data_IF_491396540046
#
_entry.id   IF_491396540046
#
_cell.length_a   1.000
_cell.length_b   1.000
_cell.length_c   1.000
_cell.angle_alpha   90.00
_cell.angle_beta   90.00
_cell.angle_gamma   90.00
#
_symmetry.space_group_name_H-M   'P 1'
#
loop_
_entity.id
_entity.type
_entity.pdbx_description
1 polymer ?
#
# COMPACT_ATOMS: atom_id res chain seq x y z
N UNK A 1 28.97 59.92 -9.13
CA UNK A 1 29.41 60.73 -10.75
C UNK A 1 30.24 59.57 -10.86
N UNK A 2 29.67 58.85 -12.00
CA UNK A 2 29.71 59.37 -13.40
C UNK A 2 31.23 58.69 -13.75
N UNK A 3 31.37 57.48 -14.54
CA UNK A 3 30.60 57.76 -15.83
C UNK A 3 31.47 56.16 -17.00
N UNK A 4 30.67 55.30 -17.31
CA UNK A 4 30.59 55.07 -18.81
C UNK A 4 31.73 55.21 -19.89
N UNK A 5 32.08 53.78 -20.52
CA UNK A 5 31.42 53.08 -21.39
C UNK A 5 32.15 52.30 -22.34
N UNK A 6 32.28 51.19 -23.00
CA UNK A 6 32.69 51.24 -24.45
C UNK A 6 34.14 50.49 -24.79
N UNK A 7 34.16 49.32 -25.51
CA UNK A 7 34.24 48.68 -26.88
C UNK A 7 34.42 47.48 -27.13
N UNK A 8 33.22 46.83 -27.48
CA UNK A 8 32.88 46.55 -28.86
C UNK A 8 33.79 45.49 -29.75
N UNK A 9 32.91 44.48 -29.66
CA UNK A 9 32.58 43.28 -30.90
C UNK A 9 33.54 42.27 -31.99
N UNK A 10 33.34 41.29 -31.96
CA UNK A 10 33.78 40.66 -33.15
C UNK A 10 32.14 39.78 -33.48
N UNK A 11 31.40 39.67 -34.39
CA UNK A 11 30.33 38.79 -35.10
C UNK A 11 30.90 37.45 -36.24
N UNK A 12 30.18 36.91 -36.06
CA UNK A 12 29.83 35.85 -37.24
C UNK A 12 29.72 34.38 -36.41
N UNK A 13 28.60 33.60 -37.66
CA UNK A 13 27.75 33.09 -38.42
C UNK A 13 27.26 32.09 -38.92
N UNK A 14 26.44 31.51 -38.80
CA UNK A 14 25.70 30.19 -39.75
C UNK A 14 25.51 29.18 -38.99
N UNK A 15 25.12 27.74 -39.23
CA UNK A 15 23.93 27.54 -40.12
C UNK A 15 23.12 26.95 -39.47
N UNK A 16 21.56 26.46 -39.53
CA UNK A 16 20.82 25.56 -38.91
C UNK A 16 20.77 24.94 -40.36
N UNK A 17 20.07 23.35 -40.23
CA UNK A 17 18.73 23.23 -41.33
C UNK A 17 17.84 22.51 -40.14
N UNK A 18 16.72 22.97 -41.09
CA UNK A 18 15.54 22.24 -40.48
C UNK A 18 14.95 20.84 -41.60
N UNK A 19 13.95 20.31 -41.31
CA UNK A 19 13.39 19.35 -42.15
C UNK A 19 13.52 17.73 -42.06
N UNK A 20 12.70 17.07 -42.04
CA UNK A 20 10.99 17.13 -42.02
C UNK A 20 10.77 15.22 -41.76
N UNK A 21 9.11 15.47 -40.70
CA UNK A 21 9.03 13.83 -40.92
C UNK A 21 8.82 13.41 -42.00
N UNK A 22 8.70 11.53 -42.26
CA UNK A 22 7.44 11.58 -43.19
C UNK A 22 6.52 10.75 -42.77
N UNK A 23 5.27 10.55 -43.19
CA UNK A 23 4.12 9.86 -42.88
C UNK A 23 4.01 8.42 -43.38
N UNK A 24 2.44 7.73 -42.92
CA UNK A 24 2.04 6.60 -43.37
C UNK A 24 2.14 5.24 -43.18
N UNK A 25 0.53 4.68 -42.82
CA UNK A 25 -0.16 3.76 -42.35
C UNK A 25 0.42 2.34 -42.51
N UNK A 26 -0.71 1.49 -41.97
CA UNK A 26 -1.07 -0.09 -41.47
C UNK A 26 -0.40 -1.08 -41.70
N UNK A 27 -0.20 -1.94 -41.04
CA UNK A 27 -1.24 -3.27 -41.13
C UNK A 27 -0.66 -4.42 -39.75
N UNK A 28 -2.24 -5.55 -39.33
CA UNK A 28 -1.41 -5.88 -38.61
C UNK A 28 -1.18 -7.28 -39.03
N UNK A 29 -0.40 -8.03 -37.71
CA UNK A 29 -0.70 -9.61 -37.86
C UNK A 29 -0.38 -10.42 -36.61
N UNK A 30 -1.02 -10.72 -35.36
CA UNK A 30 -1.29 -11.48 -34.30
C UNK A 30 -0.18 -12.68 -35.11
N UNK A 31 0.29 -13.24 -34.49
CA UNK A 31 0.20 -15.03 -33.95
C UNK A 31 0.40 -15.42 -32.47
N UNK A 32 -0.93 -16.01 -32.70
CA UNK A 32 -1.45 -17.32 -31.57
C UNK A 32 -0.34 -18.04 -30.84
N UNK A 33 -0.52 -18.11 -29.74
CA UNK A 33 -1.33 -19.51 -29.17
C UNK A 33 -0.38 -20.52 -29.38
N UNK A 34 0.36 -21.03 -28.30
CA UNK A 34 0.01 -22.60 -28.67
C UNK A 34 0.77 -22.93 -27.13
N UNK A 35 -0.51 -23.71 -26.25
CA UNK A 35 -0.52 -24.62 -25.30
C UNK A 35 0.66 -26.02 -25.35
N UNK A 36 1.91 -26.33 -24.92
CA UNK A 36 2.27 -27.89 -25.26
C UNK A 36 2.07 -28.27 -23.51
N UNK A 37 1.02 -29.51 -23.71
CA UNK A 37 1.08 -30.71 -22.27
C UNK A 37 1.32 -31.92 -23.29
N UNK A 38 1.96 -32.59 -22.32
CA UNK A 38 1.60 -34.05 -22.28
C UNK A 38 3.19 -34.73 -22.84
N UNK A 39 4.17 -35.26 -22.05
CA UNK A 39 4.04 -36.50 -21.98
C UNK A 39 4.80 -37.86 -22.72
N UNK A 40 5.98 -38.53 -22.13
CA UNK A 40 6.38 -39.93 -22.59
C UNK A 40 7.15 -40.07 -23.12
N UNK A 41 8.71 -40.61 -22.45
CA UNK A 41 9.26 -41.26 -23.03
C UNK A 41 9.59 -42.69 -22.03
N UNK A 42 9.46 -44.07 -22.96
CA UNK A 42 9.64 -44.96 -22.13
C UNK A 42 10.88 -45.74 -21.70
N UNK A 43 10.81 -46.52 -20.66
CA UNK A 43 11.92 -47.06 -20.02
C UNK A 43 12.68 -48.14 -21.05
N UNK A 44 13.94 -47.96 -20.79
CA UNK A 44 15.11 -49.14 -20.92
C UNK A 44 16.00 -49.51 -20.40
N UNK A 45 15.78 -49.86 -19.34
CA UNK A 45 17.28 -50.63 -18.60
C UNK A 45 18.46 -50.83 -19.41
N UNK A 46 19.55 -50.68 -18.50
CA UNK A 46 20.70 -51.02 -17.61
C UNK A 46 21.63 -50.67 -17.72
N UNK A 47 22.38 -51.15 -16.42
CA UNK A 47 23.36 -51.29 -15.97
C UNK A 47 24.38 -50.01 -15.29
N UNK A 48 24.69 -49.98 -14.09
CA UNK A 48 26.09 -49.89 -13.41
C UNK A 48 26.61 -48.25 -12.78
N UNK A 49 26.32 -48.02 -11.89
CA UNK A 49 28.02 -47.53 -11.03
C UNK A 49 28.19 -46.13 -11.08
N UNK A 50 27.97 -45.34 -10.62
CA UNK A 50 28.85 -44.39 -9.66
C UNK A 50 27.75 -43.30 -9.04
N UNK A 51 28.91 -42.89 -8.26
CA UNK A 51 28.01 -41.98 -6.69
C UNK A 51 27.69 -40.59 -7.61
N UNK A 52 26.34 -40.04 -6.82
CA UNK A 52 26.42 -38.47 -6.53
C UNK A 52 24.52 -38.48 -6.06
N UNK A 53 24.60 -37.08 -5.73
CA UNK A 53 23.56 -37.30 -4.50
C UNK A 53 21.88 -36.92 -4.20
N UNK A 54 21.48 -37.01 -3.39
CA UNK A 54 20.13 -36.74 -2.89
C UNK A 54 19.46 -35.64 -3.92
N UNK A 55 19.10 -35.98 -4.88
CA UNK A 55 17.78 -34.82 -4.48
C UNK A 55 16.30 -35.26 -4.36
N UNK A 56 16.29 -34.23 -2.71
CA UNK A 56 14.91 -34.49 -2.62
C UNK A 56 13.45 -34.12 -2.30
N UNK A 57 12.90 -34.70 -2.88
CA UNK A 57 11.98 -34.57 -3.85
C UNK A 57 11.07 -34.24 -2.72
N UNK A 58 10.33 -33.24 -2.73
CA UNK A 58 9.69 -32.82 -1.23
C UNK A 58 8.50 -33.25 -2.03
N UNK A 59 7.76 -34.52 -1.41
CA UNK A 59 6.77 -34.93 -1.77
C UNK A 59 5.81 -34.41 -1.03
N UNK A 60 4.76 -33.06 -1.04
CA UNK A 60 3.61 -32.82 -0.78
C UNK A 60 2.54 -33.77 -0.71
N UNK A 61 2.71 -34.54 0.28
CA UNK A 61 1.54 -35.44 0.83
C UNK A 61 0.46 -35.09 1.29
N UNK A 62 -0.20 -33.93 0.53
CA UNK A 62 -1.71 -33.36 1.12
C UNK A 62 -2.32 -34.79 1.90
N UNK A 63 -2.12 -34.74 3.07
CA UNK A 63 -2.61 -35.84 3.97
C UNK A 63 -4.12 -35.16 4.24
N UNK A 64 -5.03 -35.54 3.46
CA UNK A 64 -6.20 -35.36 3.98
C UNK A 64 -6.79 -36.01 5.03
N UNK A 65 -6.30 -35.58 6.41
CA UNK A 65 -6.71 -36.14 7.50
C UNK A 65 -7.76 -35.82 7.88
N UNK A 66 -8.86 -36.37 7.60
CA UNK A 66 -10.39 -36.26 7.91
C UNK A 66 -10.12 -36.81 9.23
N UNK A 67 -10.72 -36.31 10.77
CA UNK A 67 -11.72 -36.30 11.66
C UNK A 67 -11.52 -35.52 12.84
N UNK A 68 -12.74 -35.08 13.46
CA UNK A 68 -12.99 -35.05 14.32
C UNK A 68 -13.43 -33.12 14.87
N UNK A 69 -14.35 -32.86 15.05
CA UNK A 69 -14.88 -31.80 15.95
C UNK A 69 -14.59 -31.79 17.21
N UNK A 70 -13.40 -31.05 17.82
CA UNK A 70 -13.32 -30.93 19.28
C UNK A 70 -13.37 -29.52 19.14
N UNK A 71 -14.66 -28.98 19.44
CA UNK A 71 -14.66 -27.33 19.56
C UNK A 71 -14.16 -26.65 20.98
N UNK A 72 -12.75 -26.35 20.42
CA UNK A 72 -11.93 -25.34 21.58
C UNK A 72 -10.87 -24.72 20.41
N UNK A 73 -11.13 -24.47 19.11
CA UNK A 73 -9.76 -23.94 18.54
C UNK A 73 -10.31 -22.87 18.08
N UNK A 74 -10.22 -21.20 19.11
CA UNK A 74 -10.57 -20.07 18.67
C UNK A 74 -9.46 -19.55 17.40
N UNK A 75 -9.58 -20.47 16.55
CA UNK A 75 -9.03 -19.74 15.08
C UNK A 75 -9.88 -18.51 14.98
N UNK A 76 -9.48 -17.15 14.56
CA UNK A 76 -10.40 -16.10 14.67
C UNK A 76 -11.42 -16.43 13.56
N UNK A 77 -12.50 -16.16 14.18
CA UNK A 77 -13.80 -16.32 13.59
C UNK A 77 -14.40 -16.08 11.89
N UNK A 78 -14.07 -16.50 11.25
CA UNK A 78 -14.14 -15.72 9.49
C UNK A 78 -15.56 -14.86 9.88
N UNK A 79 -15.32 -13.48 10.27
CA UNK A 79 -16.66 -12.85 10.34
C UNK A 79 -16.49 -12.29 9.37
N UNK A 80 -18.32 -12.48 8.51
CA UNK A 80 -18.39 -11.60 7.57
C UNK A 80 -18.56 -10.60 7.69
N UNK A 81 -18.08 -9.61 7.42
CA UNK A 81 -17.72 -7.81 7.36
C UNK A 81 -18.71 -7.16 6.45
N UNK A 82 -19.42 -8.26 5.81
CA UNK A 82 -20.55 -7.76 5.07
C UNK A 82 -21.83 -7.60 5.74
N UNK A 83 -22.00 -8.64 6.30
CA UNK A 83 -22.95 -8.51 7.36
C UNK A 83 -23.22 -7.65 8.87
N UNK A 84 -21.96 -6.97 8.88
CA UNK A 84 -22.04 -6.11 10.20
C UNK A 84 -21.93 -4.90 9.94
N UNK A 85 -22.05 -3.86 8.64
CA UNK A 85 -22.17 -3.36 8.33
C UNK A 85 -22.14 -2.52 6.86
N UNK A 86 -23.65 -1.81 6.46
CA UNK A 86 -23.90 -2.04 4.92
C UNK A 86 -22.60 -0.84 4.27
N UNK A 87 -22.87 -1.29 2.90
CA UNK A 87 -21.55 -0.75 2.25
C UNK A 87 -21.48 1.09 2.11
N UNK A 88 -22.95 1.30 1.65
CA UNK A 88 -22.98 2.87 2.18
C UNK A 88 -22.70 3.42 3.29
N UNK A 89 -22.87 2.86 4.58
CA UNK A 89 -22.81 3.43 5.63
C UNK A 89 -21.07 3.12 6.25
N UNK A 90 -20.48 2.17 5.55
CA UNK A 90 -19.23 2.09 5.50
C UNK A 90 -18.42 3.32 4.55
N UNK A 91 -18.78 3.60 3.81
CA UNK A 91 -18.25 4.45 2.94
C UNK A 91 -18.50 5.62 3.75
N UNK A 92 -19.80 6.29 4.08
CA UNK A 92 -20.37 7.38 4.58
C UNK A 92 -19.20 7.99 5.91
N UNK A 93 -18.61 6.37 6.89
CA UNK A 93 -18.48 6.45 8.28
C UNK A 93 -16.90 6.35 7.94
N UNK A 94 -16.54 6.08 6.43
CA UNK A 94 -14.79 6.16 6.15
C UNK A 94 -14.37 7.65 5.83
N UNK A 95 -14.93 8.06 4.94
CA UNK A 95 -15.32 9.30 4.15
C UNK A 95 -14.98 10.32 5.65
N UNK A 96 -15.70 10.52 6.31
CA UNK A 96 -16.14 10.97 7.36
C UNK A 96 -14.70 10.95 8.62
N UNK A 97 -14.33 10.07 8.31
CA UNK A 97 -13.39 9.56 9.65
C UNK A 97 -12.01 10.56 8.89
N UNK A 98 -11.91 9.87 7.67
CA UNK A 98 -10.73 10.23 6.99
C UNK A 98 -10.99 11.86 6.72
N UNK A 99 -11.90 12.54 6.70
CA UNK A 99 -11.78 14.10 6.26
C UNK A 99 -11.51 14.73 7.71
N UNK A 100 -12.37 14.10 8.79
CA UNK A 100 -11.84 14.41 10.24
C UNK A 100 -10.33 14.42 10.71
N UNK A 101 -9.97 13.09 9.95
CA UNK A 101 -8.77 12.97 10.50
C UNK A 101 -7.62 13.95 9.83
N UNK A 102 -7.71 14.63 8.62
CA UNK A 102 -7.22 15.22 7.42
C UNK A 102 -7.70 17.01 8.01
N UNK A 103 -8.65 16.91 9.05
CA UNK A 103 -9.06 18.87 9.35
C UNK A 103 -7.77 18.88 10.44
N UNK A 104 -8.26 17.83 11.26
CA UNK A 104 -7.06 17.65 12.71
C UNK A 104 -5.98 17.76 12.59
N UNK A 105 -5.66 17.11 11.50
CA UNK A 105 -3.48 16.85 11.22
C UNK A 105 -3.36 18.38 10.45
N UNK A 106 -4.37 18.96 9.51
CA UNK A 106 -3.86 20.33 8.90
C UNK A 106 -4.04 21.20 10.27
N UNK A 107 -4.82 21.52 11.18
CA UNK A 107 -5.02 22.31 12.30
C UNK A 107 -3.38 22.11 13.10
N UNK A 108 -3.32 20.53 13.43
CA UNK A 108 -1.76 19.82 14.06
C UNK A 108 -0.58 20.60 13.08
N UNK A 109 -0.18 20.61 11.79
CA UNK A 109 0.58 20.63 11.00
C UNK A 109 0.86 22.42 11.31
N UNK A 110 0.01 23.24 11.67
CA UNK A 110 0.17 24.47 11.74
C UNK A 110 0.47 24.99 13.14
N UNK A 111 -0.01 24.15 13.90
CA UNK A 111 0.78 24.15 15.56
C UNK A 111 1.88 24.13 15.80
N UNK A 112 2.75 22.78 15.22
CA UNK A 112 3.80 22.07 15.36
C UNK A 112 4.75 22.66 14.34
N UNK A 113 5.89 23.38 14.90
CA UNK A 113 6.92 23.57 13.76
C UNK A 113 8.15 22.56 13.72
N UNK A 114 7.72 21.37 12.98
CA UNK A 114 8.27 20.53 12.09
C UNK A 114 8.82 20.36 11.08
N UNK A 115 9.66 20.44 10.81
CA UNK A 115 10.54 20.52 8.86
C UNK A 115 10.30 19.03 8.28
N UNK A 116 9.80 19.64 7.14
CA UNK A 116 9.36 18.66 6.51
C UNK A 116 8.03 18.18 6.69
N UNK A 117 7.15 18.70 7.62
CA UNK A 117 5.62 18.57 7.62
C UNK A 117 4.46 18.80 6.72
N UNK A 118 4.32 17.37 6.37
CA UNK A 118 3.12 17.69 5.08
C UNK A 118 1.97 16.33 5.30
N UNK A 119 0.88 16.72 4.75
CA UNK A 119 -0.17 16.13 4.57
C UNK A 119 -1.08 16.04 2.80
N UNK A 120 -1.41 14.48 2.59
CA UNK A 120 -1.97 14.62 1.22
C UNK A 120 -2.71 13.82 1.54
N UNK A 121 -3.69 14.51 0.92
CA UNK A 121 -5.43 12.97 0.58
C UNK A 121 -5.77 13.03 -0.73
N UNK A 122 -5.72 11.71 -1.03
CA UNK A 122 -5.77 11.16 -2.69
C UNK A 122 -5.84 10.05 -3.07
N UNK A 123 -6.99 9.74 -3.80
CA UNK A 123 -7.20 8.07 -3.98
C UNK A 123 -8.12 7.48 -2.77
N UNK A 124 -8.51 8.23 -2.00
CA UNK A 124 -8.70 6.86 -0.95
C UNK A 124 -7.67 7.16 0.38
N UNK A 125 -6.46 7.50 0.00
CA UNK A 125 -5.56 7.28 0.82
C UNK A 125 -4.88 9.09 1.40
N UNK A 126 -4.49 8.89 2.68
CA UNK A 126 -4.37 9.83 3.78
C UNK A 126 -2.92 9.74 4.03
N UNK A 127 -2.58 10.37 3.83
CA UNK A 127 -0.70 10.31 4.02
C UNK A 127 -0.22 11.89 4.99
N UNK A 128 0.33 11.41 5.88
CA UNK A 128 0.81 12.51 6.89
C UNK A 128 2.53 12.05 6.88
N UNK A 129 3.24 12.64 6.56
CA UNK A 129 4.37 12.96 6.82
C UNK A 129 4.87 13.78 7.82
N UNK A 130 5.87 13.13 8.97
CA UNK A 130 6.22 14.16 9.93
C UNK A 130 7.95 14.39 9.54
N UNK A 131 8.13 14.30 8.48
CA UNK A 131 10.04 14.54 8.36
C UNK A 131 11.09 13.40 8.70
N UNK A 132 11.60 13.32 9.51
CA UNK A 132 12.48 12.35 9.81
C UNK A 132 11.85 11.34 10.75
N UNK A 133 10.56 11.85 11.34
CA UNK A 133 10.23 10.93 12.20
C UNK A 133 9.48 10.12 11.86
N UNK A 134 8.93 9.73 9.95
CA UNK A 134 8.67 9.14 9.65
C UNK A 134 7.35 8.96 8.33
N UNK A 135 6.69 8.47 8.27
CA UNK A 135 5.00 8.44 7.33
C UNK A 135 3.58 7.50 7.92
N UNK A 136 3.14 8.43 7.81
CA UNK A 136 1.75 7.64 8.41
C UNK A 136 1.04 7.64 7.36
N UNK A 137 0.11 6.36 7.03
CA UNK A 137 -1.08 6.33 5.39
C UNK A 137 -2.04 5.29 5.78
N UNK A 138 -3.01 5.87 5.81
CA UNK A 138 -3.91 5.61 6.09
C UNK A 138 -5.06 5.73 4.71
N UNK A 139 -4.87 4.04 4.45
CA UNK A 139 -6.11 3.49 3.43
C UNK A 139 -7.90 3.20 3.61
N UNK A 140 -8.85 3.50 2.97
CA UNK A 140 -9.50 3.07 2.87
C UNK A 140 -9.84 1.84 1.92
N UNK A 141 -10.04 0.26 2.63
CA UNK A 141 -10.39 -0.41 2.02
C UNK A 141 -11.88 -1.26 1.85
N UNK A 142 -12.30 0.10 0.75
CA UNK A 142 -13.46 -0.87 0.47
C UNK A 142 -14.17 -2.16 0.10
N UNK A 143 -13.43 -3.23 -0.49
CA UNK A 143 -13.85 -4.91 -0.51
C UNK A 143 -13.66 -5.60 1.09
N UNK A 144 -13.32 -4.76 1.88
CA UNK A 144 -12.93 -5.66 3.56
C UNK A 144 -13.51 -4.68 4.20
N UNK A 145 -14.12 -3.23 4.00
CA UNK A 145 -15.02 -2.65 4.48
C UNK A 145 -14.20 -1.94 6.06
N UNK A 146 -12.94 -1.73 6.14
CA UNK A 146 -11.60 -1.73 6.54
C UNK A 146 -11.00 -0.35 6.20
N UNK A 147 -10.57 0.55 7.55
CA UNK A 147 -9.28 1.69 7.18
C UNK A 147 -8.01 0.31 8.09
N UNK A 148 -7.11 1.18 6.75
CA UNK A 148 -5.82 0.27 7.12
C UNK A 148 -4.34 1.31 7.34
N UNK A 149 -4.17 1.52 8.58
CA UNK A 149 -3.19 2.17 8.89
C UNK A 149 -1.67 1.22 8.94
N UNK A 150 -0.63 2.38 8.11
CA UNK A 150 0.71 1.87 8.79
C UNK A 150 1.54 3.27 9.32
N UNK A 151 1.63 3.13 10.41
CA UNK A 151 2.54 3.49 11.65
C UNK A 151 4.22 3.29 11.36
N UNK A 152 4.69 4.44 11.47
CA UNK A 152 5.77 4.26 11.48
C UNK A 152 6.34 3.68 12.96
N UNK A 153 6.07 3.99 13.79
CA UNK A 153 5.93 3.70 15.45
C UNK A 153 5.65 1.61 15.78
N UNK A 154 4.17 1.66 14.97
CA UNK A 154 3.31 0.21 15.35
C UNK A 154 3.48 -0.43 14.16
N UNK A 155 3.72 -0.24 12.98
CA UNK A 155 3.75 -0.83 11.76
C UNK A 155 2.30 -0.81 11.30
N UNK A 156 1.78 -2.22 10.40
CA UNK A 156 0.83 -1.93 9.99
C UNK A 156 -0.01 -2.67 11.02
N UNK A 157 -1.63 -1.66 10.49
CA UNK A 157 -3.06 -1.91 11.52
C UNK A 157 -3.91 -2.32 10.58
N UNK A 158 -4.93 -2.97 10.92
CA UNK A 158 -6.72 -3.24 10.31
C UNK A 158 -7.69 -2.46 11.23
N UNK A 159 -8.17 -1.76 11.15
CA UNK A 159 -9.37 -1.53 11.81
C UNK A 159 -10.82 -1.83 11.09
N UNK A 160 -11.66 -2.57 11.90
CA UNK A 160 -13.11 -2.66 11.71
C UNK A 160 -14.09 -1.42 12.39
N UNK A 161 -14.81 -1.39 11.88
CA UNK A 161 -16.20 -0.64 12.56
C UNK A 161 -16.47 -1.52 13.58
N UNK A 162 -17.04 -0.82 14.62
CA UNK A 162 -17.30 -1.71 16.15
C UNK A 162 -18.91 -0.75 16.21
N UNK A 163 -19.71 -1.40 16.21
CA UNK A 163 -21.25 -0.86 16.33
C UNK A 163 -21.52 -0.14 17.83
N UNK A 164 -21.11 -1.04 18.53
CA UNK A 164 -21.22 -0.83 19.84
C UNK A 164 -20.38 0.00 20.59
N UNK A 165 -19.16 0.19 19.92
CA UNK A 165 -17.77 1.41 20.38
C UNK A 165 -18.16 2.52 19.85
N UNK A 166 -18.98 2.72 18.66
CA UNK A 166 -19.02 3.50 17.63
C UNK A 166 -17.55 4.28 17.09
N UNK A 167 -16.61 3.17 17.04
CA UNK A 167 -15.05 3.75 16.97
C UNK A 167 -14.73 2.35 15.89
N UNK A 168 -13.39 2.99 15.06
CA UNK A 168 -12.59 1.82 14.15
C UNK A 168 -11.54 1.10 15.54
N UNK A 169 -11.79 -0.40 15.23
CA UNK A 169 -11.59 -0.83 16.51
C UNK A 169 -10.38 -1.99 15.47
N UNK A 170 -8.81 -2.41 16.19
CA UNK A 170 -8.33 -3.20 15.72
C UNK A 170 -8.69 -4.33 16.61
N UNK A 171 -9.50 -5.92 15.91
CA UNK A 171 -9.84 -6.80 16.40
C UNK A 171 -8.79 -7.19 17.57
N UNK A 172 -7.92 -7.53 16.97
CA UNK A 172 -6.70 -8.35 17.67
C UNK A 172 -5.97 -8.01 18.64
N UNK A 173 -5.77 -6.56 18.87
CA UNK A 173 -5.45 -6.24 20.05
C UNK A 173 -6.45 -5.43 20.84
N UNK A 174 -7.85 -5.07 20.54
CA UNK A 174 -8.59 -3.88 20.79
C UNK A 174 -8.37 -2.40 20.82
N UNK A 175 -7.58 -2.47 19.93
CA UNK A 175 -6.98 -0.84 20.29
C UNK A 175 -8.01 0.02 19.31
N UNK A 176 -8.11 1.59 19.52
CA UNK A 176 -9.26 2.56 18.64
C UNK A 176 -7.92 3.17 17.97
N UNK A 177 -8.37 3.21 16.67
CA UNK A 177 -7.54 4.00 15.66
C UNK A 177 -7.37 5.36 16.55
N UNK A 178 -8.01 6.15 16.46
CA UNK A 178 -8.04 7.52 17.17
C UNK A 178 -7.07 7.79 18.31
N UNK A 179 -7.06 6.91 18.70
CA UNK A 179 -5.91 6.83 20.68
C UNK A 179 -4.38 6.24 19.99
N UNK A 180 -4.74 5.00 19.20
CA UNK A 180 -3.33 4.83 18.83
C UNK A 180 -2.97 6.09 18.06
N UNK A 181 -3.06 6.77 17.08
CA UNK A 181 -2.52 8.36 16.62
C UNK A 181 -2.59 9.35 17.83
N UNK A 182 -3.17 9.12 18.32
CA UNK A 182 -2.90 10.59 19.59
C UNK A 182 -1.57 9.84 20.65
N UNK A 183 -2.13 8.62 20.35
CA UNK A 183 -0.46 8.32 21.94
C UNK A 183 0.82 8.37 20.50
N UNK A 184 1.01 8.13 19.58
CA UNK A 184 1.66 7.92 18.91
C UNK A 184 2.13 9.34 18.28
N UNK A 185 1.36 10.42 18.05
CA UNK A 185 1.80 11.61 17.05
C UNK A 185 2.47 12.15 19.10
N UNK A 186 1.83 12.28 19.78
CA UNK A 186 2.40 12.97 20.93
C UNK A 186 3.64 12.21 21.32
N UNK A 187 3.91 11.06 21.41
CA UNK A 187 5.35 10.01 21.64
C UNK A 187 6.38 10.77 20.61
N UNK A 188 6.08 10.96 19.31
CA UNK A 188 6.91 11.50 18.52
C UNK A 188 6.97 13.30 18.06
N UNK A 189 6.28 13.75 18.49
CA UNK A 189 6.04 14.91 18.27
C UNK A 189 6.22 15.97 19.80
N UNK A 190 5.50 15.39 20.83
CA UNK A 190 5.77 16.17 22.42
C UNK A 190 4.39 16.77 22.15
N UNK A 191 3.73 17.14 21.58
CA UNK A 191 2.42 17.84 21.55
C UNK A 191 1.54 17.37 21.42
N UNK A 192 0.45 17.15 22.30
CA UNK A 192 -1.10 16.53 22.36
C UNK A 192 -1.67 16.98 21.28
N UNK A 193 -2.02 16.37 20.36
CA UNK A 193 -3.35 16.05 19.47
C UNK A 193 -4.86 15.71 20.15
N UNK A 194 -5.97 15.97 19.71
CA UNK A 194 -7.02 15.63 20.14
C UNK A 194 -7.93 15.65 18.59
N UNK A 195 -8.14 14.34 18.79
CA UNK A 195 -9.23 13.30 17.55
C UNK A 195 -10.33 13.22 17.40
N UNK A 196 -10.80 12.77 19.25
CA UNK A 196 -12.15 12.27 19.72
C UNK A 196 -13.36 13.67 19.92
#
# INVERSE_FOLDING_TARGET
MGSKLLSLRRLSKLLKPHFQSPPTSYASTFPHSSYLLLLASKVLSQHSNVLSPCFSSCSRSFCSRHLDLNVDSQGPATIDYRSLLQEDDFHRLADSTIHDLQEKFEEYCDSVQIDGLDIDYGNEVLTLKLGDLGTYVLNKQTPNRQLWLSSPVSGPSRFDWDLDAQAWIYRRTKANLLKILESELVQLCGEPIKLA
#
